data_IF_584576729657
#
_entry.id   IF_584576729657
#
_cell.length_a   1.000
_cell.length_b   1.000
_cell.length_c   1.000
_cell.angle_alpha   90.00
_cell.angle_beta   90.00
_cell.angle_gamma   90.00
#
_symmetry.space_group_name_H-M   'P 1'
#
loop_
_entity.id
_entity.type
_entity.pdbx_description
1 polymer ?
#
# COMPACT_ATOMS: atom_id res chain seq x y z
N UNK A 1 -10.82 -0.85 -11.92
CA UNK A 1 -11.68 -0.47 -10.67
C UNK A 1 -10.60 0.72 -10.05
N UNK A 2 -10.94 1.81 -9.63
CA UNK A 2 -9.64 2.61 -9.25
C UNK A 2 -10.25 2.71 -7.14
N UNK A 3 -9.44 2.41 -6.45
CA UNK A 3 -9.26 2.70 -4.96
C UNK A 3 -8.98 4.50 -4.65
N UNK A 4 -9.77 5.47 -4.70
CA UNK A 4 -9.52 6.64 -4.18
C UNK A 4 -9.41 7.22 -2.80
N UNK A 5 -7.74 7.60 -2.53
CA UNK A 5 -7.46 8.33 -1.34
C UNK A 5 -8.26 9.36 -1.10
N UNK A 6 -8.39 10.15 -0.56
CA UNK A 6 -8.20 11.38 -0.07
C UNK A 6 -6.44 11.82 0.41
N UNK A 7 -6.47 13.25 0.47
CA UNK A 7 -4.77 13.53 0.79
C UNK A 7 -4.67 13.29 2.43
N UNK A 8 -4.80 12.03 2.76
CA UNK A 8 -4.40 12.34 4.26
C UNK A 8 -3.36 11.11 4.33
N UNK A 9 -2.41 11.42 4.50
CA UNK A 9 -1.21 10.49 4.75
C UNK A 9 -1.07 9.79 6.06
N UNK A 10 -0.78 8.11 6.09
CA UNK A 10 -0.29 7.66 7.51
C UNK A 10 0.12 8.81 8.67
N UNK A 11 -0.41 8.94 9.63
CA UNK A 11 -0.08 9.83 10.89
C UNK A 11 1.00 9.68 11.41
N UNK A 12 2.00 8.56 10.84
CA UNK A 12 3.31 9.03 11.39
C UNK A 12 4.20 9.61 10.48
N UNK A 13 3.90 10.00 8.99
CA UNK A 13 4.27 10.13 7.71
C UNK A 13 3.84 11.88 7.51
N UNK A 14 3.15 12.31 8.17
CA UNK A 14 2.24 13.78 7.91
C UNK A 14 1.63 14.45 8.76
N UNK A 15 1.45 15.16 9.17
CA UNK A 15 0.38 16.40 10.16
C UNK A 15 -1.25 16.25 9.69
N UNK A 16 -1.83 16.66 10.26
CA UNK A 16 -3.28 16.68 9.54
C UNK A 16 -3.46 18.07 9.40
N UNK A 17 -4.53 18.50 8.27
CA UNK A 17 -4.53 19.57 7.54
C UNK A 17 -4.54 20.65 8.70
N UNK A 18 -3.82 21.65 8.42
CA UNK A 18 -4.04 23.14 9.46
C UNK A 18 -5.07 24.07 9.23
N UNK A 19 -6.05 23.62 8.32
CA UNK A 19 -7.23 24.34 7.72
C UNK A 19 -8.38 22.74 7.12
N UNK A 20 -9.21 22.00 8.33
CA UNK A 20 -9.70 21.39 7.73
C UNK A 20 -11.02 21.73 7.36
N UNK A 21 -11.64 22.83 7.08
CA UNK A 21 -12.44 23.36 6.53
C UNK A 21 -12.13 23.68 5.01
N UNK A 22 -11.05 24.17 4.61
CA UNK A 22 -10.54 24.40 3.59
C UNK A 22 -10.51 22.87 2.85
N UNK A 23 -9.88 21.95 3.50
CA UNK A 23 -9.70 20.47 3.35
C UNK A 23 -10.65 19.30 3.13
N UNK A 24 -12.18 20.04 3.89
CA UNK A 24 -13.36 19.91 3.64
C UNK A 24 -13.77 20.37 2.14
N UNK A 25 -13.69 21.28 1.94
CA UNK A 25 -14.34 22.09 0.46
C UNK A 25 -13.34 21.57 -0.49
N UNK A 26 -12.44 21.20 -0.48
CA UNK A 26 -11.55 20.63 -1.13
C UNK A 26 -12.25 19.35 -1.91
N UNK A 27 -12.28 18.39 -0.92
CA UNK A 27 -12.85 17.12 -1.00
C UNK A 27 -14.26 17.12 -1.53
N UNK A 28 -14.96 17.77 -1.16
CA UNK A 28 -15.91 18.19 -1.79
C UNK A 28 -16.36 18.47 -3.49
N UNK A 29 -15.48 19.74 -3.94
CA UNK A 29 -15.13 19.66 -5.16
C UNK A 29 -14.25 18.80 -5.96
N UNK A 30 -13.90 18.15 -5.23
CA UNK A 30 -12.97 16.57 -5.93
C UNK A 30 -14.09 15.77 -6.19
N UNK A 31 -14.95 15.60 -5.58
CA UNK A 31 -15.36 14.59 -5.43
C UNK A 31 -17.33 14.72 -6.73
N UNK A 32 -17.60 15.78 -6.39
CA UNK A 32 -18.26 16.33 -7.41
C UNK A 32 -17.62 16.29 -8.90
N UNK A 33 -16.10 16.85 -8.86
CA UNK A 33 -15.34 16.52 -10.25
C UNK A 33 -15.67 15.44 -10.84
N UNK A 34 -15.45 13.99 -10.11
CA UNK A 34 -14.97 12.98 -10.69
C UNK A 34 -16.34 12.00 -10.44
N UNK A 35 -16.62 12.27 -9.80
CA UNK A 35 -18.54 11.05 -9.56
C UNK A 35 -18.67 10.76 -10.84
N UNK A 36 -18.77 11.43 -11.92
CA UNK A 36 -19.56 10.55 -13.31
C UNK A 36 -18.39 9.46 -13.95
N UNK A 37 -17.07 8.97 -13.33
CA UNK A 37 -16.32 8.32 -13.67
C UNK A 37 -16.40 6.93 -13.19
N UNK A 38 -17.16 5.81 -13.66
CA UNK A 38 -17.40 4.71 -13.44
C UNK A 38 -16.56 3.81 -12.91
N UNK A 39 -15.10 4.03 -13.18
CA UNK A 39 -13.86 3.49 -12.75
C UNK A 39 -13.74 3.14 -11.38
N UNK A 40 -14.19 4.09 -10.37
CA UNK A 40 -13.85 4.34 -8.80
C UNK A 40 -14.88 3.92 -8.48
N UNK A 41 -14.55 2.86 -7.86
CA UNK A 41 -14.78 1.82 -6.79
C UNK A 41 -14.85 2.44 -5.64
N UNK A 42 -14.61 3.17 -4.94
CA UNK A 42 -14.87 3.52 -3.79
C UNK A 42 -13.58 4.87 -2.90
N UNK A 43 -13.78 5.21 -2.03
CA UNK A 43 -13.35 6.72 -1.85
C UNK A 43 -12.53 6.19 0.05
N UNK A 44 -11.30 6.23 0.38
CA UNK A 44 -10.89 6.12 1.76
C UNK A 44 -10.46 7.38 2.51
N UNK A 45 -10.68 7.75 3.75
CA UNK A 45 -10.31 8.63 3.87
C UNK A 45 -8.72 9.09 4.45
N UNK A 46 -8.23 7.98 4.73
CA UNK A 46 -6.89 7.96 5.31
C UNK A 46 -5.65 6.57 5.06
N UNK A 47 -4.67 6.91 4.73
CA UNK A 47 -3.87 5.82 4.89
C UNK A 47 -3.25 5.62 5.80
N UNK A 48 -3.17 4.02 6.10
CA UNK A 48 -3.20 3.38 7.75
C UNK A 48 -2.76 3.74 8.85
N UNK A 49 -4.48 5.06 8.58
CA UNK A 49 -5.17 5.82 10.11
C UNK A 49 -6.66 6.14 10.03
N UNK A 50 -7.02 6.54 10.94
CA UNK A 50 -8.00 7.55 10.82
C UNK A 50 -8.19 9.23 10.10
N UNK A 51 -9.00 9.62 9.35
CA UNK A 51 -8.59 11.11 9.69
C UNK A 51 -9.22 11.87 10.94
N UNK A 52 -9.03 13.47 10.86
CA UNK A 52 -9.72 13.90 12.48
C UNK A 52 -11.56 13.50 12.45
N UNK A 53 -11.69 13.50 13.48
CA UNK A 53 -13.01 13.30 13.50
C UNK A 53 -14.06 13.92 12.49
N UNK A 54 -13.96 15.39 12.85
CA UNK A 54 -14.56 16.62 12.00
C UNK A 54 -14.43 16.18 10.57
N UNK A 55 -13.03 16.04 9.84
CA UNK A 55 -13.05 15.67 8.59
C UNK A 55 -13.78 14.28 7.92
N UNK A 56 -13.80 12.89 8.93
CA UNK A 56 -14.40 11.96 8.44
C UNK A 56 -15.82 11.91 8.56
N UNK A 57 -16.23 12.63 9.79
CA UNK A 57 -17.36 13.02 9.31
C UNK A 57 -17.96 13.74 8.32
N UNK A 58 -17.41 14.32 7.62
CA UNK A 58 -17.45 15.26 6.75
C UNK A 58 -17.18 14.81 5.03
N UNK A 59 -16.06 13.97 5.22
CA UNK A 59 -15.80 13.02 3.71
C UNK A 59 -17.18 12.09 3.79
N UNK A 60 -17.48 11.01 5.03
CA UNK A 60 -18.89 10.54 4.70
C UNK A 60 -19.90 10.87 4.22
N UNK A 61 -20.43 12.28 4.84
CA UNK A 61 -21.68 13.06 4.22
C UNK A 61 -21.31 13.41 2.76
N UNK A 62 -19.88 14.23 2.12
CA UNK A 62 -19.79 14.16 1.23
C UNK A 62 -20.07 13.28 -0.22
N UNK A 63 -19.37 11.93 0.12
CA UNK A 63 -19.50 10.75 -0.51
C UNK A 63 -20.78 10.39 -0.72
N UNK A 64 -21.85 10.81 0.30
CA UNK A 64 -23.23 9.77 0.43
C UNK A 64 -23.98 11.12 -0.30
N UNK A 65 -23.72 11.84 -0.30
CA UNK A 65 -24.43 13.33 -1.06
C UNK A 65 -24.41 13.71 -2.36
N UNK A 66 -23.17 13.49 -2.82
CA UNK A 66 -22.46 13.87 -3.80
C UNK A 66 -22.04 12.62 -4.90
N UNK A 67 -22.04 11.59 -4.41
CA UNK A 67 -21.77 10.14 -5.01
C UNK A 67 -22.06 9.17 -5.06
N UNK A 68 -23.80 9.37 -4.76
CA UNK A 68 -24.78 8.20 -3.96
C UNK A 68 -24.27 6.52 -4.36
N UNK A 69 -24.56 5.30 -4.06
CA UNK A 69 -23.72 4.10 -4.17
C UNK A 69 -22.28 3.63 -3.95
N UNK A 70 -21.45 4.88 -3.72
CA UNK A 70 -20.00 5.03 -4.13
C UNK A 70 -19.70 4.30 -1.87
N UNK A 71 -18.98 3.34 -2.05
CA UNK A 71 -18.44 3.00 -0.74
C UNK A 71 -17.30 3.89 -0.15
N UNK A 72 -17.55 4.51 1.14
CA UNK A 72 -16.52 5.02 1.45
C UNK A 72 -16.12 4.42 2.99
N UNK A 73 -14.38 4.10 3.11
CA UNK A 73 -13.60 3.62 4.28
C UNK A 73 -13.46 4.43 4.55
N UNK A 74 -12.93 4.75 6.33
CA UNK A 74 -12.35 5.45 7.16
C UNK A 74 -10.44 5.45 7.13
N UNK A 75 -10.14 4.36 6.60
CA UNK A 75 -9.00 3.77 6.57
C UNK A 75 -8.67 2.92 5.74
N UNK A 76 -7.67 2.56 5.33
CA UNK A 76 -7.13 2.04 4.58
C UNK A 76 -7.05 0.63 4.99
N UNK A 77 -6.29 0.49 6.26
CA UNK A 77 -6.03 -0.45 7.10
C UNK A 77 -6.51 -1.02 8.58
N UNK A 78 -8.34 -0.22 8.58
CA UNK A 78 -9.13 -0.92 9.28
C UNK A 78 -10.39 -1.17 8.64
N UNK A 79 -11.65 -1.29 9.95
CA UNK A 79 -13.09 -1.76 8.85
C UNK A 79 -12.87 -2.95 7.96
N UNK A 80 -13.51 -2.87 7.48
CA UNK A 80 -13.70 -3.93 6.40
C UNK A 80 -12.61 -4.62 4.94
N UNK A 81 -11.45 -3.47 5.58
CA UNK A 81 -9.72 -3.83 5.12
C UNK A 81 -8.64 -4.23 6.13
N UNK A 82 -7.41 -4.53 5.30
CA UNK A 82 -6.45 -4.65 6.23
C UNK A 82 -5.10 -4.00 5.54
N UNK A 83 -4.66 -2.72 5.87
CA UNK A 83 -4.17 -2.66 5.03
C UNK A 83 -2.52 -2.45 5.75
N UNK A 84 -2.17 -3.05 6.73
CA UNK A 84 -0.85 -2.79 8.30
C UNK A 84 0.05 -3.82 7.69
N UNK A 85 0.12 -4.57 6.09
CA UNK A 85 1.18 -5.11 5.92
C UNK A 85 0.78 -6.72 5.83
N UNK A 86 1.84 -7.77 6.45
CA UNK A 86 2.97 -7.01 6.28
C UNK A 86 3.93 -6.69 5.43
N UNK A 87 4.98 -6.22 6.21
CA UNK A 87 5.50 -5.39 5.08
C UNK A 87 7.33 -6.22 5.06
N UNK A 88 7.41 -7.38 4.95
CA UNK A 88 8.74 -8.22 5.86
C UNK A 88 8.32 -10.00 4.64
N UNK A 89 9.15 -10.31 4.02
CA UNK A 89 9.32 -11.91 4.39
C UNK A 89 8.60 -12.18 5.00
N UNK A 90 7.85 -13.45 4.51
CA UNK A 90 7.08 -14.31 5.63
C UNK A 90 7.72 -15.71 5.24
N UNK A 91 8.08 -16.48 6.03
CA UNK A 91 8.24 -17.97 5.56
C UNK A 91 7.78 -18.32 4.87
N UNK A 92 7.81 -19.45 3.84
CA UNK A 92 7.09 -19.63 2.80
C UNK A 92 5.65 -20.60 3.20
N UNK A 93 5.71 -21.21 4.21
CA UNK A 93 4.41 -21.63 4.42
C UNK A 93 3.20 -20.86 4.98
N UNK A 94 3.79 -19.75 5.29
CA UNK A 94 2.77 -18.75 5.78
C UNK A 94 2.22 -18.07 4.61
N UNK A 95 3.21 -17.96 4.02
CA UNK A 95 2.21 -17.28 1.95
C UNK A 95 1.03 -18.37 1.72
N UNK A 96 1.38 -19.85 2.11
CA UNK A 96 0.35 -20.97 1.77
C UNK A 96 -0.76 -21.28 2.43
N UNK A 97 -0.62 -20.60 3.83
CA UNK A 97 -1.67 -20.96 4.85
C UNK A 97 -2.68 -20.06 5.31
N UNK A 98 -3.10 -19.12 4.59
CA UNK A 98 -4.02 -18.28 4.22
C UNK A 98 -4.72 -17.60 5.79
N UNK A 99 -4.01 -17.96 6.76
CA UNK A 99 -4.18 -17.91 8.04
C UNK A 99 -3.45 -16.49 8.99
N UNK A 100 -2.59 -15.55 8.16
CA UNK A 100 -2.03 -14.70 8.50
C UNK A 100 -3.15 -13.09 7.85
N UNK A 101 -4.39 -13.65 6.85
CA UNK A 101 -5.28 -13.18 6.57
C UNK A 101 -6.45 -12.88 7.30
N UNK A 102 -7.02 -12.06 7.71
CA UNK A 102 -8.19 -11.67 8.15
C UNK A 102 -8.97 -12.35 6.59
N UNK A 103 -10.43 -12.34 6.92
CA UNK A 103 -10.87 -12.48 6.04
C UNK A 103 -11.74 -11.64 4.91
N UNK A 104 -10.55 -10.27 5.52
CA UNK A 104 -10.37 -8.54 5.01
C UNK A 104 -9.72 -8.42 3.45
N UNK A 105 -10.12 -8.06 3.20
CA UNK A 105 -9.34 -7.37 1.23
C UNK A 105 -8.22 -6.59 2.22
N UNK A 106 -6.88 -7.23 1.84
CA UNK A 106 -5.24 -6.56 1.69
C UNK A 106 -5.49 -5.63 1.13
N UNK A 107 -5.06 -4.11 1.68
CA UNK A 107 -5.60 -3.16 0.63
C UNK A 107 -3.88 -2.73 0.46
N UNK A 108 -2.48 -3.08 1.66
CA UNK A 108 -1.28 -3.12 1.62
C UNK A 108 -1.03 -4.55 1.73
N UNK A 109 0.27 -4.98 1.38
CA UNK A 109 0.94 -5.84 1.55
C UNK A 109 2.37 -5.38 0.66
N UNK A 110 3.52 -5.00 1.58
CA UNK A 110 4.82 -5.13 0.87
C UNK A 110 6.02 -5.98 1.24
N UNK A 111 6.77 -6.50 0.80
CA UNK A 111 7.94 -7.61 0.66
C UNK A 111 9.10 -6.58 -0.04
N UNK A 112 10.04 -7.44 0.09
CA UNK A 112 11.30 -7.18 -0.51
C UNK A 112 11.10 -7.61 -1.93
N UNK A 113 11.32 -7.43 -3.18
CA UNK A 113 11.37 -7.90 -4.35
C UNK A 113 12.63 -8.16 -5.07
N UNK A 114 12.47 -9.58 -5.88
CA UNK A 114 13.22 -9.42 -6.80
C UNK A 114 12.46 -9.22 -8.35
N UNK A 115 13.22 -8.65 -9.10
CA UNK A 115 12.88 -8.28 -10.72
C UNK A 115 12.53 -9.83 -11.31
N UNK A 116 11.84 -10.39 -12.25
CA UNK A 116 11.90 -10.78 -12.74
C UNK A 116 13.00 -10.83 -14.07
N UNK A 117 13.43 -12.12 -14.65
CA UNK A 117 14.55 -12.83 -15.31
C UNK A 117 15.05 -11.71 -16.29
N UNK A 118 14.08 -11.66 -17.37
CA UNK A 118 13.30 -10.73 -18.35
C UNK A 118 13.93 -9.31 -17.84
N UNK A 119 13.63 -9.30 -16.60
CA UNK A 119 14.24 -7.38 -16.27
C UNK A 119 15.12 -7.35 -15.77
N UNK A 120 15.73 -7.65 -15.27
CA UNK A 120 17.18 -7.99 -14.88
C UNK A 120 18.41 -8.22 -15.86
N UNK A 121 17.56 -9.12 -16.99
CA UNK A 121 18.74 -8.96 -18.29
C UNK A 121 18.45 -7.67 -19.30
N UNK A 122 17.67 -7.10 -18.57
CA UNK A 122 17.66 -5.80 -19.51
C UNK A 122 18.13 -4.59 -18.58
N UNK A 123 18.05 -4.84 -17.28
CA UNK A 123 18.54 -3.35 -16.62
C UNK A 123 20.13 -3.97 -15.82
N UNK A 124 20.67 -5.23 -15.65
CA UNK A 124 21.48 -5.43 -15.07
C UNK A 124 22.56 -5.80 -16.90
N UNK A 125 23.93 -5.32 -16.81
CA UNK A 125 24.80 -5.87 -17.38
C UNK A 125 24.66 -7.52 -17.10
N UNK A 126 25.45 -8.48 -18.19
CA UNK A 126 25.35 -9.36 -17.84
C UNK A 126 26.84 -10.30 -16.44
N UNK A 127 27.49 -9.53 -16.88
CA UNK A 127 28.46 -9.50 -15.61
C UNK A 127 28.58 -9.48 -13.89
N UNK A 128 27.44 -8.50 -14.34
CA UNK A 128 26.70 -7.79 -13.27
C UNK A 128 25.45 -9.21 -12.37
N UNK A 129 24.70 -9.83 -13.32
CA UNK A 129 23.19 -10.30 -12.97
C UNK A 129 23.52 -11.75 -11.63
N UNK A 130 24.91 -12.11 -12.42
CA UNK A 130 25.17 -13.12 -10.98
C UNK A 130 26.59 -13.56 -11.04
N UNK A 131 27.21 -13.94 -9.78
CA UNK A 131 26.42 -13.75 -8.41
C UNK A 131 25.66 -12.01 -7.80
N UNK A 132 24.95 -12.33 -6.68
CA UNK A 132 24.56 -10.75 -6.40
C UNK A 132 26.06 -9.80 -5.80
N UNK A 133 25.59 -8.70 -6.14
CA UNK A 133 26.54 -8.03 -6.32
C UNK A 133 26.54 -6.02 -6.26
N UNK A 134 27.21 -5.23 -5.97
CA UNK A 134 26.96 -3.98 -5.69
C UNK A 134 26.12 -3.71 -6.85
N UNK A 135 25.55 -3.84 -7.65
CA UNK A 135 24.51 -3.54 -8.89
C UNK A 135 23.08 -3.99 -8.13
N UNK A 136 22.95 -4.99 -7.43
CA UNK A 136 21.76 -5.32 -6.93
C UNK A 136 21.58 -4.50 -5.72
N UNK A 137 22.66 -4.16 -4.92
CA UNK A 137 22.62 -3.06 -3.66
C UNK A 137 21.57 -1.81 -4.33
N UNK A 138 22.46 -1.24 -5.69
CA UNK A 138 21.50 -0.18 -5.92
C UNK A 138 20.18 -0.08 -6.74
N UNK A 139 19.44 -1.34 -6.35
CA UNK A 139 18.09 -1.82 -6.70
C UNK A 139 17.73 -2.41 -5.19
N UNK A 140 18.14 -1.25 -3.82
CA UNK A 140 17.49 -1.47 -2.35
C UNK A 140 17.50 -2.93 -2.05
N UNK A 141 18.08 -3.83 -2.86
CA UNK A 141 17.61 -5.59 -2.62
C UNK A 141 18.29 -5.73 -1.40
N UNK A 142 19.44 -5.33 -1.56
CA UNK A 142 20.60 -5.37 -0.30
C UNK A 142 20.63 -4.88 0.71
N UNK A 143 20.06 -3.19 0.55
CA UNK A 143 20.84 -2.45 1.69
C UNK A 143 20.28 -2.55 3.04
N UNK A 144 21.04 -1.88 3.81
CA UNK A 144 21.04 -1.91 5.19
C UNK A 144 19.75 -1.54 6.02
N UNK A 145 19.17 -0.36 5.34
CA UNK A 145 17.70 0.42 5.43
C UNK A 145 16.38 -0.71 5.36
N UNK A 146 16.47 -1.80 4.19
CA UNK A 146 16.07 -3.01 4.27
C UNK A 146 15.89 -4.23 4.99
N UNK A 147 15.97 -4.35 6.30
CA UNK A 147 15.53 -5.24 7.54
C UNK A 147 15.32 -6.68 6.86
N UNK A 148 13.99 -6.29 6.31
CA UNK A 148 13.39 -7.38 5.11
C UNK A 148 14.51 -8.16 4.00
N UNK A 149 14.55 -7.14 3.53
CA UNK A 149 15.92 -7.83 2.13
C UNK A 149 16.93 -8.68 3.04
N UNK A 150 17.32 -8.17 3.83
CA UNK A 150 18.77 -9.31 4.32
C UNK A 150 18.33 -10.57 4.77
N UNK A 151 16.72 -11.11 5.38
CA UNK A 151 16.04 -12.15 5.48
C UNK A 151 15.71 -13.05 4.29
N UNK A 152 15.32 -12.05 2.87
CA UNK A 152 14.78 -12.60 1.80
C UNK A 152 15.35 -14.20 1.05
N UNK A 153 16.87 -14.15 1.12
CA UNK A 153 17.81 -14.90 0.24
C UNK A 153 17.47 -16.19 1.75
N UNK A 154 17.75 -15.99 3.05
CA UNK A 154 17.69 -16.84 3.71
C UNK A 154 15.95 -17.68 3.94
N UNK A 155 15.19 -17.34 3.65
CA UNK A 155 14.09 -17.07 3.57
C UNK A 155 13.64 -18.03 2.95
N UNK A 156 13.83 -17.89 1.70
CA UNK A 156 14.26 -18.67 0.12
C UNK A 156 14.94 -19.96 -0.12
N UNK A 157 16.33 -19.84 0.70
CA UNK A 157 16.89 -20.92 0.57
C UNK A 157 16.42 -21.99 1.70
N UNK A 158 16.09 -21.72 2.92
CA UNK A 158 15.20 -22.54 3.82
C UNK A 158 13.98 -23.14 3.15
N UNK A 159 13.53 -22.27 2.53
CA UNK A 159 12.22 -23.06 1.98
C UNK A 159 12.02 -23.83 0.24
N UNK A 160 13.47 -23.68 -0.41
CA UNK A 160 13.31 -23.72 -1.41
C UNK A 160 14.77 -24.42 -2.03
N UNK A 161 15.77 -24.26 -0.85
CA UNK A 161 17.17 -24.89 -1.47
C UNK A 161 17.85 -23.72 -1.82
N UNK A 162 18.83 -24.26 -1.42
CA UNK A 162 20.09 -23.02 -1.98
C UNK A 162 20.25 -22.88 -3.35
N UNK A 163 20.53 -21.35 -3.77
CA UNK A 163 20.64 -21.25 -5.39
C UNK A 163 21.59 -21.93 -6.08
#
# INVERSE_FOLDING_TARGET
MIWQDFWLANPADGPDPYYPEMFIANAEDYVKRFRSHASIGLYCGRNEGFPPEQIDKALRRIVKADHPGLHYISSSADEVVSGHGPYRALPVKEYFALKNGSDKFHSERGMPNVMNYESLQRTFSPDAMWPQNGQWGQHDYTMEGAQSCASFNQIIAKGFGEP
#
